data_IF_007463362263
#
_entry.id   IF_007463362263
#
_cell.length_a   1.000
_cell.length_b   1.000
_cell.length_c   1.000
_cell.angle_alpha   90.00
_cell.angle_beta   90.00
_cell.angle_gamma   90.00
#
_symmetry.space_group_name_H-M   'P 1'
#
loop_
_entity.id
_entity.type
_entity.pdbx_description
1 polymer ?
#
# COMPACT_ATOMS: atom_id res chain seq x y z
N UNK A 1 29.23 9.42 27.66
CA UNK A 1 28.09 10.09 26.73
C UNK A 1 27.45 8.70 25.72
N UNK A 2 26.79 8.37 25.38
CA UNK A 2 26.45 6.96 24.25
C UNK A 2 25.92 7.69 23.16
N UNK A 3 26.70 7.69 22.30
CA UNK A 3 26.28 8.04 20.78
C UNK A 3 25.14 7.12 20.09
N UNK A 4 24.01 7.82 19.90
CA UNK A 4 22.74 7.22 19.32
C UNK A 4 22.50 7.57 18.23
N UNK A 5 23.30 6.01 17.89
CA UNK A 5 23.88 5.91 16.39
C UNK A 5 21.75 4.99 15.81
N UNK A 6 21.12 6.26 14.94
CA UNK A 6 19.49 6.03 14.39
C UNK A 6 19.46 4.98 13.35
N UNK A 7 18.58 3.62 13.22
CA UNK A 7 18.84 2.81 12.22
C UNK A 7 18.86 3.87 11.18
N UNK A 8 19.61 3.31 9.79
CA UNK A 8 19.39 3.71 8.36
C UNK A 8 19.12 2.51 7.62
N UNK A 9 17.92 3.05 6.90
CA UNK A 9 17.23 1.95 6.00
C UNK A 9 17.03 2.89 4.70
N UNK A 10 17.19 2.33 3.29
CA UNK A 10 16.58 3.01 2.17
C UNK A 10 17.05 4.38 2.38
N UNK A 11 18.33 4.85 2.54
CA UNK A 11 18.44 6.29 2.42
C UNK A 11 18.43 7.08 3.74
N UNK A 12 17.37 6.80 4.24
CA UNK A 12 16.49 7.45 5.32
C UNK A 12 16.92 6.86 6.51
N UNK A 13 17.22 8.08 7.43
CA UNK A 13 18.05 7.93 8.76
C UNK A 13 16.63 8.27 9.91
N UNK A 14 16.17 7.15 10.04
CA UNK A 14 14.79 6.95 10.94
C UNK A 14 15.76 7.59 12.47
N UNK A 15 15.18 8.95 12.77
CA UNK A 15 15.56 9.84 14.14
C UNK A 15 14.28 9.83 14.75
N UNK A 16 14.27 9.51 16.45
CA UNK A 16 13.29 9.67 17.47
C UNK A 16 12.66 10.99 17.56
N UNK A 17 11.50 11.04 16.68
CA UNK A 17 10.90 12.81 16.85
C UNK A 17 11.29 13.30 18.11
N UNK A 18 11.89 14.45 17.59
CA UNK A 18 12.07 15.57 19.08
C UNK A 18 10.54 16.10 18.94
N UNK A 19 9.77 16.46 19.71
CA UNK A 19 8.65 17.47 20.01
C UNK A 19 8.34 17.84 18.57
N UNK A 20 7.76 17.25 17.96
CA UNK A 20 6.67 18.14 16.74
C UNK A 20 6.02 19.81 17.33
N UNK A 21 6.30 20.71 16.62
CA UNK A 21 5.56 21.90 16.88
C UNK A 21 4.29 21.92 16.43
N UNK A 22 3.41 22.03 17.33
CA UNK A 22 2.00 21.85 17.09
C UNK A 22 1.61 22.74 15.69
N UNK A 23 1.45 21.99 15.00
CA UNK A 23 0.60 22.47 14.04
C UNK A 23 -0.59 22.92 14.16
N UNK A 24 -0.52 24.30 13.92
CA UNK A 24 -1.78 25.38 14.58
C UNK A 24 -2.59 25.00 13.34
N UNK A 25 -3.97 24.83 13.80
CA UNK A 25 -5.20 24.91 13.16
C UNK A 25 -5.63 24.13 12.32
N UNK A 26 -6.69 23.21 12.75
CA UNK A 26 -8.05 23.86 13.35
C UNK A 26 -8.45 22.66 14.36
N UNK A 27 -9.40 22.63 15.03
CA UNK A 27 -10.08 21.65 15.84
C UNK A 27 -11.34 21.18 15.45
N UNK A 28 -11.45 20.41 14.60
CA UNK A 28 -12.62 19.33 14.29
C UNK A 28 -13.10 18.95 15.34
N UNK A 29 -14.59 18.98 15.96
CA UNK A 29 -15.25 17.91 16.53
C UNK A 29 -15.40 16.94 16.28
N UNK A 30 -15.16 16.19 14.68
CA UNK A 30 -15.73 15.61 14.32
C UNK A 30 -14.60 14.61 14.56
N UNK A 31 -14.40 12.97 14.84
CA UNK A 31 -13.33 12.29 14.80
C UNK A 31 -13.00 12.19 13.15
N UNK A 32 -11.53 12.18 12.35
CA UNK A 32 -11.06 11.79 11.71
C UNK A 32 -11.70 10.51 11.30
N UNK A 33 -12.79 10.55 10.04
CA UNK A 33 -12.42 9.29 9.89
C UNK A 33 -11.54 8.82 8.42
N UNK A 34 -10.91 7.92 8.94
CA UNK A 34 -9.87 7.53 7.61
C UNK A 34 -10.50 6.40 6.87
N UNK A 35 -10.53 7.18 5.82
CA UNK A 35 -11.14 5.88 4.75
C UNK A 35 -10.85 4.75 4.43
N UNK A 36 -9.43 4.53 5.09
CA UNK A 36 -8.72 3.13 4.43
C UNK A 36 -7.79 2.49 5.55
N UNK A 37 -8.14 1.58 6.00
CA UNK A 37 -7.39 0.11 6.63
C UNK A 37 -6.91 0.54 8.05
N UNK A 38 -6.47 2.20 8.32
CA UNK A 38 -5.58 2.15 9.26
C UNK A 38 -6.34 1.88 10.03
N UNK A 39 -6.74 0.99 11.12
CA UNK A 39 -6.89 1.10 12.52
C UNK A 39 -6.62 2.41 13.35
N UNK A 40 -8.03 2.65 14.09
CA UNK A 40 -8.24 3.81 14.83
C UNK A 40 -7.62 3.03 16.09
N UNK A 41 -5.84 3.68 16.69
CA UNK A 41 -5.66 3.47 17.86
C UNK A 41 -6.58 4.69 18.67
N UNK A 42 -7.43 4.57 19.50
CA UNK A 42 -8.50 5.18 20.35
C UNK A 42 -7.92 5.56 21.34
N UNK A 43 -7.17 6.53 21.50
CA UNK A 43 -6.46 7.07 22.71
C UNK A 43 -7.89 7.65 23.62
N UNK A 44 -8.39 6.44 24.72
CA UNK A 44 -9.10 6.86 25.58
C UNK A 44 -7.80 6.67 26.82
N UNK A 45 -7.69 8.02 26.80
CA UNK A 45 -7.32 8.61 28.39
C UNK A 45 -6.09 8.47 29.34
N UNK A 46 -5.07 8.10 28.83
CA UNK A 46 -4.23 8.19 29.29
C UNK A 46 -2.60 8.77 28.44
N UNK A 47 -2.31 10.19 28.80
CA UNK A 47 -1.15 10.54 28.44
C UNK A 47 0.02 9.54 28.75
N UNK A 48 0.88 9.26 27.63
CA UNK A 48 2.43 8.95 27.84
C UNK A 48 2.16 7.05 27.41
N UNK A 49 1.99 6.92 26.43
CA UNK A 49 1.96 5.34 25.93
C UNK A 49 1.90 5.50 24.37
N UNK A 50 3.46 5.23 23.87
CA UNK A 50 2.73 4.80 22.57
C UNK A 50 2.99 3.15 22.82
N UNK A 51 1.94 3.00 22.34
CA UNK A 51 1.47 1.80 22.04
C UNK A 51 1.70 1.38 20.64
N UNK A 52 3.13 1.21 20.37
CA UNK A 52 3.34 0.07 19.43
C UNK A 52 2.39 -1.30 19.28
N UNK A 53 1.24 -1.77 18.90
CA UNK A 53 0.31 -2.94 19.10
C UNK A 53 1.12 -3.89 19.17
N UNK A 54 1.50 -3.95 20.09
CA UNK A 54 2.54 -5.53 20.09
C UNK A 54 2.27 -6.59 20.59
N UNK A 55 0.99 -5.99 21.13
CA UNK A 55 -0.13 -7.65 21.27
C UNK A 55 -0.59 -8.03 20.22
N UNK A 56 -0.91 -7.22 18.92
CA UNK A 56 -1.49 -8.41 17.58
C UNK A 56 -2.51 -8.28 17.65
N UNK A 57 -3.33 -7.99 18.50
CA UNK A 57 -4.73 -8.50 18.45
C UNK A 57 -5.45 -8.19 17.58
N UNK A 58 -5.28 -7.53 16.48
CA UNK A 58 -5.71 -7.10 15.42
C UNK A 58 -4.70 -7.54 13.89
N UNK A 59 -3.53 -8.13 14.29
CA UNK A 59 -2.68 -8.81 13.90
C UNK A 59 -2.47 -9.94 13.31
N UNK A 60 -3.69 -10.96 14.57
CA UNK A 60 -3.85 -12.26 15.04
C UNK A 60 -5.31 -12.33 13.64
N UNK A 61 -5.85 -11.52 13.84
CA UNK A 61 -7.25 -11.80 13.30
C UNK A 61 -7.04 -11.46 11.37
N UNK A 62 -6.19 -11.06 11.14
CA UNK A 62 -5.92 -10.27 9.96
C UNK A 62 -5.26 -11.66 9.14
N UNK A 63 -4.31 -12.32 10.17
CA UNK A 63 -4.03 -13.76 9.51
C UNK A 63 -4.50 -14.85 9.70
N UNK A 64 -5.75 -14.85 10.28
CA UNK A 64 -6.48 -15.78 10.39
C UNK A 64 -7.66 -15.93 9.27
N UNK A 65 -7.95 -14.45 8.44
CA UNK A 65 -8.69 -13.81 7.62
C UNK A 65 -8.12 -14.47 6.55
N UNK A 66 -6.71 -14.42 6.31
CA UNK A 66 -5.98 -14.36 4.90
C UNK A 66 -6.16 -16.22 5.18
N UNK A 67 -5.78 -16.67 5.95
CA UNK A 67 -5.33 -18.12 5.89
C UNK A 67 -6.90 -18.39 5.44
N UNK A 68 -7.98 -18.22 5.91
CA UNK A 68 -9.49 -18.37 5.74
C UNK A 68 -9.65 -18.64 4.62
N UNK A 69 -9.03 -16.84 3.59
CA UNK A 69 -9.53 -16.78 2.44
C UNK A 69 -8.82 -17.89 1.55
N UNK A 70 -7.65 -18.31 1.46
CA UNK A 70 -6.46 -18.92 0.70
C UNK A 70 -7.57 -20.40 0.99
N UNK A 71 -7.85 -20.71 2.49
CA UNK A 71 -8.57 -22.00 2.37
C UNK A 71 -9.87 -22.07 1.43
N UNK A 72 -10.82 -20.97 1.60
CA UNK A 72 -12.05 -20.79 0.70
C UNK A 72 -11.60 -20.78 -0.94
N UNK A 73 -10.57 -20.28 -1.16
CA UNK A 73 -10.06 -20.00 -2.65
C UNK A 73 -9.45 -21.33 -3.29
N UNK A 74 -9.43 -22.45 -2.34
CA UNK A 74 -9.39 -23.99 -3.16
C UNK A 74 -10.20 -24.52 -3.32
N UNK A 75 -11.81 -24.32 -3.33
CA UNK A 75 -12.57 -24.68 -3.53
C UNK A 75 -12.83 -24.39 -5.36
N UNK A 76 -13.18 -25.04 -5.99
CA UNK A 76 -13.17 -25.63 -7.39
C UNK A 76 -14.10 -24.10 -7.73
N UNK A 77 -15.32 -23.72 -7.67
CA UNK A 77 -16.24 -22.67 -8.23
C UNK A 77 -15.66 -21.58 -7.45
N UNK A 78 -14.81 -21.26 -6.51
CA UNK A 78 -14.50 -20.16 -5.90
C UNK A 78 -13.08 -19.69 -6.86
N UNK A 79 -12.46 -21.05 -6.93
CA UNK A 79 -10.98 -20.59 -7.67
C UNK A 79 -11.31 -20.30 -8.90
N UNK A 80 -12.22 -20.83 -9.91
CA UNK A 80 -13.15 -20.27 -11.24
C UNK A 80 -13.39 -18.74 -11.18
N UNK A 81 -14.29 -18.71 -10.01
CA UNK A 81 -15.03 -17.09 -10.08
C UNK A 81 -13.36 -15.80 -9.55
N UNK A 82 -12.46 -16.38 -9.05
CA UNK A 82 -11.50 -15.91 -8.63
C UNK A 82 -10.00 -15.69 -10.20
N UNK A 83 -10.28 -16.78 -10.86
CA UNK A 83 -9.90 -16.82 -11.71
C UNK A 83 -10.63 -15.95 -12.90
N UNK A 84 -11.65 -16.29 -13.09
CA UNK A 84 -12.75 -14.90 -14.13
C UNK A 84 -12.48 -13.93 -13.86
N UNK A 85 -12.43 -13.52 -12.38
CA UNK A 85 -12.24 -11.67 -12.15
C UNK A 85 -10.33 -11.42 -12.44
N UNK A 86 -9.68 -11.95 -12.10
CA UNK A 86 -8.27 -11.69 -12.59
C UNK A 86 -8.33 -11.67 -13.84
N UNK A 87 -8.66 -12.45 -14.82
CA UNK A 87 -8.57 -12.32 -16.28
C UNK A 87 -8.90 -11.35 -16.46
N UNK A 88 -10.61 -10.78 -15.95
CA UNK A 88 -11.07 -9.73 -17.16
C UNK A 88 -10.16 -8.51 -16.20
N UNK A 89 -9.60 -8.58 -14.89
CA UNK A 89 -8.93 -7.31 -14.47
C UNK A 89 -7.68 -6.99 -14.87
N UNK A 90 -6.67 -7.77 -15.31
CA UNK A 90 -5.65 -8.00 -15.93
C UNK A 90 -5.45 -9.26 -17.25
N UNK A 91 -5.34 -8.42 -18.25
CA UNK A 91 -5.57 -8.80 -19.73
C UNK A 91 -4.04 -8.41 -20.39
N UNK A 92 -3.04 -9.43 -20.05
CA UNK A 92 -1.78 -9.53 -20.44
C UNK A 92 -2.11 -9.78 -22.32
N UNK A 93 -1.19 -8.66 -23.07
CA UNK A 93 -1.19 -9.51 -24.48
C UNK A 93 0.54 -9.49 -24.57
N UNK A 94 1.01 -10.27 -25.54
CA UNK A 94 2.14 -10.71 -25.91
C UNK A 94 3.28 -9.64 -26.26
N UNK A 95 2.84 -8.48 -27.20
CA UNK A 95 3.39 -7.45 -27.55
C UNK A 95 3.42 -6.04 -26.56
N UNK A 96 2.29 -6.23 -25.93
CA UNK A 96 1.71 -4.93 -24.71
C UNK A 96 1.83 -5.03 -23.45
N UNK A 97 2.57 -3.63 -22.83
CA UNK A 97 2.41 -3.86 -21.14
C UNK A 97 0.91 -4.04 -20.81
N UNK A 98 0.60 -4.73 -19.86
CA UNK A 98 -0.87 -4.78 -19.12
C UNK A 98 -1.01 -3.82 -18.23
N UNK A 99 -0.49 -2.90 -18.13
CA UNK A 99 -0.53 -1.64 -17.58
C UNK A 99 0.18 -0.19 -18.16
N UNK A 100 -0.56 0.78 -18.43
CA UNK A 100 0.32 2.15 -19.02
C UNK A 100 0.02 3.29 -18.17
N UNK A 101 0.49 4.21 -18.09
CA UNK A 101 0.49 5.64 -17.40
C UNK A 101 -0.23 6.24 -18.33
N UNK A 102 -1.60 6.80 -18.05
CA UNK A 102 -2.45 7.80 -18.63
C UNK A 102 -2.55 9.00 -18.48
N UNK A 103 -1.96 10.35 -19.14
CA UNK A 103 -1.62 12.07 -19.07
C UNK A 103 -1.94 12.45 -19.31
N UNK A 104 -3.19 12.12 -20.09
CA UNK A 104 -3.84 13.35 -21.11
C UNK A 104 -4.68 14.52 -20.54
N UNK A 105 -4.85 14.27 -18.91
CA UNK A 105 -5.75 15.13 -18.03
C UNK A 105 -4.85 16.37 -17.77
N UNK A 106 -4.03 16.07 -18.32
CA UNK A 106 -2.66 17.13 -17.39
C UNK A 106 -2.34 18.20 -18.51
N UNK A 107 -3.19 19.38 -18.48
CA UNK A 107 -2.85 20.38 -19.49
C UNK A 107 -1.90 21.23 -19.59
N UNK A 108 -1.00 21.28 -18.27
CA UNK A 108 0.26 22.08 -18.40
C UNK A 108 1.25 21.49 -17.88
N UNK A 109 1.64 20.24 -18.43
CA UNK A 109 2.98 19.60 -18.10
C UNK A 109 3.23 19.70 -19.61
N UNK A 110 5.17 19.56 -19.52
CA UNK A 110 5.63 19.79 -20.74
C UNK A 110 5.81 18.01 -21.03
N UNK A 111 5.86 18.03 -22.42
CA UNK A 111 6.51 16.62 -22.90
C UNK A 111 7.24 15.46 -22.42
N UNK A 112 8.31 16.57 -22.32
CA UNK A 112 9.72 15.91 -21.35
C UNK A 112 9.21 15.72 -20.26
N UNK A 113 8.96 16.08 -19.19
CA UNK A 113 8.52 15.63 -18.05
C UNK A 113 6.78 14.71 -18.36
N UNK A 114 6.21 14.79 -19.07
CA UNK A 114 5.28 13.31 -19.31
C UNK A 114 5.93 12.57 -19.80
N UNK A 115 7.35 12.44 -20.73
CA UNK A 115 8.03 11.18 -21.46
C UNK A 115 8.58 10.63 -20.18
N UNK A 116 9.45 11.09 -19.30
CA UNK A 116 10.34 10.76 -17.69
C UNK A 116 9.21 10.05 -16.81
N UNK A 117 7.98 10.40 -16.52
CA UNK A 117 6.80 9.61 -15.90
C UNK A 117 6.39 8.87 -16.40
N UNK A 118 6.36 7.87 -17.57
CA UNK A 118 6.02 6.89 -18.32
C UNK A 118 7.17 6.31 -18.14
N UNK A 119 8.89 6.68 -18.45
CA UNK A 119 9.88 5.46 -18.59
C UNK A 119 9.94 5.23 -17.04
N UNK A 120 9.77 5.84 -15.92
CA UNK A 120 9.59 5.48 -14.47
C UNK A 120 9.07 4.69 -13.88
N UNK A 121 7.61 5.20 -14.83
CA UNK A 121 6.75 4.15 -14.77
C UNK A 121 7.04 2.65 -15.18
N UNK A 122 7.25 2.38 -16.38
CA UNK A 122 7.63 1.34 -17.08
C UNK A 122 8.79 0.40 -16.11
N UNK A 123 9.72 1.30 -15.66
CA UNK A 123 10.85 0.80 -14.31
C UNK A 123 10.17 0.11 -13.39
N UNK A 124 9.24 0.63 -12.67
CA UNK A 124 8.29 -0.03 -11.76
C UNK A 124 8.21 -1.05 -12.06
N UNK A 125 6.73 -1.18 -12.72
CA UNK A 125 6.17 -2.32 -13.64
C UNK A 125 6.87 -3.36 -13.62
N UNK A 126 8.40 -3.11 -14.95
CA UNK A 126 9.13 -3.97 -15.14
C UNK A 126 9.87 -4.53 -13.92
N UNK A 127 10.26 -3.25 -12.51
CA UNK A 127 11.01 -4.15 -11.16
C UNK A 127 9.90 -5.52 -10.62
N UNK A 128 8.60 -5.53 -10.80
CA UNK A 128 7.83 -6.35 -10.49
C UNK A 128 7.55 -7.37 -11.37
N UNK A 129 8.19 -7.13 -12.44
CA UNK A 129 7.87 -8.12 -13.26
C UNK A 129 6.99 -8.48 -13.76
N UNK A 130 5.58 -7.23 -14.05
CA UNK A 130 4.20 -7.41 -14.01
C UNK A 130 3.96 -7.78 -15.36
N UNK A 131 4.71 -8.09 -16.99
CA UNK A 131 4.32 -8.59 -17.76
C UNK A 131 4.00 -10.05 -17.38
N UNK A 132 5.20 -10.66 -16.58
CA UNK A 132 4.73 -12.43 -16.48
C UNK A 132 3.91 -12.44 -15.39
N UNK A 133 4.12 -11.61 -14.35
CA UNK A 133 3.98 -11.58 -12.63
C UNK A 133 2.46 -11.36 -12.24
N UNK A 134 2.31 -10.32 -13.60
CA UNK A 134 1.27 -9.77 -13.22
C UNK A 134 -0.31 -10.09 -12.16
N UNK A 135 -0.86 -11.68 -13.32
CA UNK A 135 -2.29 -12.18 -12.95
C UNK A 135 -1.78 -12.60 -11.19
N UNK A 136 -0.63 -13.09 -10.46
CA UNK A 136 -0.56 -13.62 -9.41
C UNK A 136 -0.05 -13.04 -8.74
N UNK A 137 0.25 -11.11 -8.74
CA UNK A 137 0.41 -10.54 -8.27
C UNK A 137 -1.15 -9.87 -7.70
N UNK A 138 -2.16 -10.02 -8.75
CA UNK A 138 -3.34 -9.30 -8.13
C UNK A 138 -3.68 -10.42 -7.85
N UNK A 139 -4.18 -11.58 -7.91
CA UNK A 139 -4.38 -13.13 -7.47
C UNK A 139 -4.33 -12.70 -6.07
N UNK A 140 -3.23 -12.40 -5.75
CA UNK A 140 -3.18 -12.72 -4.67
C UNK A 140 -3.28 -11.37 -3.57
N UNK A 141 -3.40 -10.02 -4.11
CA UNK A 141 -3.97 -9.12 -3.67
C UNK A 141 -5.56 -9.01 -3.36
N UNK A 142 -6.17 -9.65 -4.53
CA UNK A 142 -7.35 -10.09 -4.72
C UNK A 142 -7.83 -11.08 -3.30
#
# INVERSE_FOLDING_TARGET
MAENNGIKLFGFELRRLGKEKEEKNLKSIVPKVDDDGAGYVTAAGSHYGQYLNMDGDDSKDNTQLVMKYRGVAMHPEVDQAIEDIVNEAITGSEMESAVDLVLDKIENLSDSIKKQLREEFDKVVSMLNFNELGHDIFRRWY
#
